data_IF_961399634685
#
_entry.id   IF_961399634685
#
_cell.length_a   1.000
_cell.length_b   1.000
_cell.length_c   1.000
_cell.angle_alpha   90.00
_cell.angle_beta   90.00
_cell.angle_gamma   90.00
#
_symmetry.space_group_name_H-M   'P 1'
#
loop_
_entity.id
_entity.type
_entity.pdbx_description
1 polymer ?
#
# COMPACT_ATOMS: atom_id res chain seq x y z
N UNK A 1 5.00 -4.53 5.16
CA UNK A 1 3.35 -4.27 4.74
C UNK A 1 2.99 -3.14 4.06
N UNK A 2 2.99 -2.65 2.93
CA UNK A 2 2.36 -0.85 3.15
C UNK A 2 0.61 -1.62 3.52
N UNK A 3 0.06 -0.15 3.67
CA UNK A 3 -1.48 -0.69 4.58
C UNK A 3 -2.20 -0.50 2.89
N UNK A 4 -2.77 -2.03 3.59
CA UNK A 4 -3.43 -3.10 2.14
C UNK A 4 -4.71 -2.08 2.40
N UNK A 5 -5.26 -1.83 3.82
CA UNK A 5 -7.02 -1.44 3.63
C UNK A 5 -6.53 -0.32 3.45
N UNK A 6 -6.16 0.84 3.55
CA UNK A 6 -5.68 1.71 2.68
C UNK A 6 -5.78 2.01 1.31
N UNK A 7 -5.12 1.02 0.91
CA UNK A 7 -4.89 0.64 -0.98
C UNK A 7 -5.91 0.38 -1.32
N UNK A 8 -6.80 -0.54 -0.54
CA UNK A 8 -8.05 -0.85 -0.82
C UNK A 8 -9.23 0.02 -1.23
N UNK A 9 -9.39 0.80 0.04
CA UNK A 9 -10.19 1.75 0.04
C UNK A 9 -10.22 2.71 -1.26
N UNK A 10 -8.73 2.89 -1.38
CA UNK A 10 -8.87 3.96 -2.73
C UNK A 10 -8.82 3.24 -4.62
N UNK A 11 -8.39 1.80 -4.45
CA UNK A 11 -8.75 1.39 -5.33
C UNK A 11 -10.52 1.11 -5.53
N UNK A 12 -11.45 0.45 -4.28
CA UNK A 12 -12.70 0.78 -4.50
C UNK A 12 -13.28 1.98 -5.00
N UNK A 13 -12.47 3.26 -4.64
CA UNK A 13 -13.28 4.36 -4.62
C UNK A 13 -12.67 5.37 -6.03
N UNK A 14 -11.62 5.06 -6.32
CA UNK A 14 -10.89 5.80 -7.74
C UNK A 14 -10.43 4.50 -8.64
N UNK A 15 -10.31 3.29 -8.54
CA UNK A 15 -10.20 2.70 -9.56
C UNK A 15 -11.20 1.31 -10.16
N UNK A 16 -11.33 1.23 -11.41
CA UNK A 16 -10.80 1.57 -12.17
C UNK A 16 -11.08 3.11 -12.77
N UNK A 17 -9.67 3.87 -13.43
CA UNK A 17 -10.17 5.83 -13.79
C UNK A 17 -11.25 5.94 -14.28
N UNK A 18 -12.40 6.77 -13.62
CA UNK A 18 -13.36 6.99 -13.73
C UNK A 18 -14.91 5.92 -13.70
N UNK A 19 -14.15 4.70 -13.19
CA UNK A 19 -15.41 3.80 -12.87
C UNK A 19 -15.57 3.27 -10.78
N UNK A 20 -15.13 3.94 -10.39
CA UNK A 20 -14.98 4.28 -9.04
C UNK A 20 -16.56 3.39 -8.44
N UNK A 21 -16.03 2.95 -7.42
CA UNK A 21 -17.23 1.89 -6.75
C UNK A 21 -17.84 0.50 -7.68
N UNK A 22 -16.67 0.37 -8.84
CA UNK A 22 -17.29 -0.94 -9.43
C UNK A 22 -17.16 -2.29 -9.07
N UNK A 23 -15.95 -1.97 -8.42
CA UNK A 23 -15.71 -3.37 -7.62
C UNK A 23 -15.80 -3.68 -6.51
N UNK A 24 -16.44 -5.19 -6.13
CA UNK A 24 -16.73 -5.60 -4.82
C UNK A 24 -15.67 -4.95 -3.71
N UNK A 25 -15.85 -5.32 -2.38
CA UNK A 25 -15.29 -5.22 -0.99
C UNK A 25 -13.78 -6.25 -1.07
N UNK A 26 -14.12 -7.36 -1.65
CA UNK A 26 -12.91 -8.45 -1.84
C UNK A 26 -12.64 -8.17 -2.54
N UNK A 27 -12.84 -7.94 -3.98
CA UNK A 27 -11.87 -7.54 -5.25
C UNK A 27 -11.33 -6.20 -4.82
N UNK A 28 -11.51 -5.28 -4.29
CA UNK A 28 -10.23 -3.99 -4.16
C UNK A 28 -9.62 -4.79 -2.69
N UNK A 29 -9.84 -5.88 -1.76
CA UNK A 29 -8.61 -6.56 -1.00
C UNK A 29 -7.66 -7.20 -1.64
N UNK A 30 -8.43 -7.90 -2.56
CA UNK A 30 -7.37 -8.57 -3.23
C UNK A 30 -6.19 -8.04 -4.08
N UNK A 31 -7.13 -7.26 -5.06
CA UNK A 31 -6.30 -6.09 -5.86
C UNK A 31 -4.89 -5.43 -5.06
N UNK A 32 -5.42 -4.98 -3.96
CA UNK A 32 -4.57 -4.09 -2.92
C UNK A 32 -3.75 -5.57 -2.31
N UNK A 33 -3.83 -6.46 -1.79
CA UNK A 33 -3.01 -7.61 -1.24
C UNK A 33 -2.32 -7.57 -2.19
N UNK A 34 -2.31 -8.12 -3.68
CA UNK A 34 -1.21 -8.49 -4.29
C UNK A 34 -0.16 -7.38 -4.59
N UNK A 35 -0.61 -5.90 -4.71
CA UNK A 35 0.37 -5.26 -5.38
C UNK A 35 1.18 -4.67 -3.74
N UNK A 36 0.28 -4.46 -2.66
CA UNK A 36 1.55 -3.69 -1.84
C UNK A 36 2.00 -4.90 -0.80
N UNK A 37 2.14 -6.36 -1.51
CA UNK A 37 3.43 -7.21 -1.48
C UNK A 37 4.59 -7.57 -2.80
N UNK A 38 4.50 -6.95 -3.49
CA UNK A 38 5.51 -7.01 -5.21
C UNK A 38 6.73 -6.07 -4.17
N UNK A 39 7.69 -6.54 -4.94
CA UNK A 39 9.05 -5.77 -4.52
C UNK A 39 8.66 -4.22 -4.60
N UNK A 40 9.40 -3.44 -3.57
CA UNK A 40 9.49 -1.94 -3.96
C UNK A 40 11.29 -1.63 -4.36
N UNK A 41 11.54 -0.23 -5.26
CA UNK A 41 12.54 0.16 -5.02
C UNK A 41 13.32 0.51 -3.72
N UNK A 42 14.04 -0.13 -3.39
CA UNK A 42 15.13 0.40 -2.02
C UNK A 42 15.71 2.16 -2.47
N UNK A 43 15.08 3.02 -1.72
CA UNK A 43 15.94 4.49 -1.95
C UNK A 43 17.32 4.75 -1.44
N UNK A 44 18.27 4.79 -1.72
CA UNK A 44 19.47 5.40 -0.79
C UNK A 44 19.49 5.97 0.30
N UNK A 45 20.14 5.30 1.19
CA UNK A 45 20.00 5.73 2.64
C UNK A 45 19.07 5.26 3.58
N UNK A 46 17.80 4.72 3.24
CA UNK A 46 16.95 3.86 3.81
C UNK A 46 17.49 3.65 5.34
N UNK A 47 18.43 3.06 5.85
CA UNK A 47 19.46 2.88 7.17
C UNK A 47 19.24 4.30 7.97
N UNK A 48 19.01 5.68 7.55
CA UNK A 48 18.89 6.78 7.97
C UNK A 48 17.76 7.18 8.59
N UNK A 49 16.96 7.27 7.39
CA UNK A 49 15.25 7.30 7.70
C UNK A 49 14.77 7.33 8.92
N UNK A 50 15.69 6.92 10.42
CA UNK A 50 15.19 6.57 12.02
C UNK A 50 16.06 6.93 12.50
N UNK A 51 17.24 7.24 12.86
CA UNK A 51 18.38 7.67 13.39
C UNK A 51 18.25 7.53 14.95
N UNK A 52 16.95 7.73 15.24
CA UNK A 52 16.24 7.92 16.80
C UNK A 52 15.17 6.24 17.01
N UNK A 53 15.17 5.55 15.98
CA UNK A 53 14.81 4.41 16.03
C UNK A 53 12.46 4.46 15.55
N UNK A 54 12.85 5.56 15.98
CA UNK A 54 10.62 6.06 15.45
C UNK A 54 10.29 6.15 14.11
N UNK A 55 10.89 4.19 13.62
CA UNK A 55 10.24 3.59 12.49
C UNK A 55 8.91 3.27 13.34
N UNK A 56 7.77 3.83 11.98
CA UNK A 56 6.58 3.59 11.83
C UNK A 56 6.09 2.18 11.47
N UNK A 57 5.35 1.25 12.27
CA UNK A 57 5.20 -0.08 12.30
C UNK A 57 4.71 -0.69 11.26
N UNK A 58 4.18 0.10 10.55
CA UNK A 58 3.84 0.11 8.81
C UNK A 58 5.15 0.00 7.81
N UNK A 59 6.48 0.29 8.07
CA UNK A 59 7.55 0.53 7.58
C UNK A 59 8.13 -1.15 7.08
N UNK A 60 8.13 -1.09 5.67
CA UNK A 60 9.07 -2.12 4.94
C UNK A 60 10.35 -1.94 5.39
N UNK A 61 10.96 -3.17 6.34
CA UNK A 61 12.29 -2.95 6.45
C UNK A 61 13.05 -3.98 5.26
#
# INVERSE_FOLDING_TARGET
MARTYTAAAFIKGKMPFGQGNSLSDQEAVDIAAYFTHLPRPIKANKDKDWPNGDAPKDVRR
#
